data_IF_913665167852
#
_entry.id   IF_913665167852
#
_cell.length_a   1.000
_cell.length_b   1.000
_cell.length_c   1.000
_cell.angle_alpha   90.00
_cell.angle_beta   90.00
_cell.angle_gamma   90.00
#
_symmetry.space_group_name_H-M   'P 1'
#
loop_
_entity.id
_entity.type
_entity.pdbx_description
1 polymer ?
#
# COMPACT_ATOMS: atom_id res chain seq x y z
N UNK A 1 19.00 -4.92 -8.61
CA UNK A 1 19.80 -3.52 -8.96
C UNK A 1 19.74 -3.01 -7.72
N UNK A 2 20.88 -2.02 -7.61
CA UNK A 2 21.09 -1.33 -6.55
C UNK A 2 19.69 -0.04 -6.21
N UNK A 3 19.04 -0.43 -5.14
CA UNK A 3 18.06 0.66 -4.38
C UNK A 3 17.98 1.82 -4.25
N UNK A 4 17.92 3.05 -5.31
CA UNK A 4 17.89 4.16 -5.65
C UNK A 4 17.95 4.98 -4.19
N UNK A 5 18.48 5.92 -3.82
CA UNK A 5 18.11 6.45 -2.70
C UNK A 5 16.94 7.66 -2.86
N UNK A 6 16.13 7.01 -1.52
CA UNK A 6 14.87 8.01 -1.46
C UNK A 6 14.87 9.45 -1.40
N UNK A 7 15.87 10.32 -1.34
CA UNK A 7 15.96 11.78 -1.61
C UNK A 7 16.34 11.73 -3.00
N UNK A 8 16.65 10.69 -3.65
CA UNK A 8 16.56 11.31 -5.14
C UNK A 8 15.36 10.81 -5.99
N UNK A 9 14.54 9.95 -5.54
CA UNK A 9 13.41 9.60 -6.44
C UNK A 9 13.02 10.96 -7.31
N UNK A 10 12.36 10.28 -8.85
CA UNK A 10 12.09 11.59 -9.79
C UNK A 10 10.33 11.78 -9.08
N UNK A 11 9.83 12.90 -9.05
CA UNK A 11 8.32 12.56 -9.03
C UNK A 11 7.81 12.03 -10.04
N UNK A 12 6.32 11.19 -9.71
CA UNK A 12 6.26 10.09 -10.48
C UNK A 12 4.99 9.28 -9.96
N UNK A 13 4.90 7.81 -10.60
CA UNK A 13 4.30 6.73 -10.40
C UNK A 13 5.51 5.85 -9.59
N UNK A 14 4.95 5.71 -7.87
CA UNK A 14 5.20 4.79 -7.32
C UNK A 14 4.66 3.37 -7.04
N UNK A 15 5.70 2.48 -7.12
CA UNK A 15 4.62 0.81 -5.95
C UNK A 15 5.04 1.36 -4.95
N UNK A 16 4.56 1.08 -3.86
CA UNK A 16 4.54 1.33 -2.29
C UNK A 16 4.50 0.14 -1.58
N UNK A 17 5.14 -0.45 -0.92
CA UNK A 17 4.67 -1.24 0.45
C UNK A 17 5.48 -0.89 1.70
N UNK A 18 4.36 -1.81 2.56
CA UNK A 18 4.72 -1.34 4.20
C UNK A 18 4.24 -2.94 5.03
N UNK A 19 5.01 -3.36 5.72
CA UNK A 19 4.54 -4.57 6.38
C UNK A 19 4.96 -4.74 7.95
N UNK A 20 3.86 -5.25 8.76
CA UNK A 20 4.01 -5.53 9.73
C UNK A 20 5.28 -5.51 10.64
N UNK A 21 5.60 -5.48 11.60
CA UNK A 21 7.41 -5.98 12.66
C UNK A 21 6.70 -6.97 12.33
N UNK A 22 8.00 -8.28 12.37
CA UNK A 22 7.84 -9.19 12.89
C UNK A 22 6.73 -10.20 11.93
N UNK A 23 6.35 -9.77 10.45
CA UNK A 23 5.21 -10.63 10.01
C UNK A 23 4.04 -10.18 10.28
N UNK A 24 3.74 -9.56 11.67
CA UNK A 24 2.58 -9.49 12.47
C UNK A 24 1.34 -8.99 11.90
N UNK A 25 0.24 -9.73 12.04
CA UNK A 25 -1.20 -8.79 10.95
C UNK A 25 -1.47 -8.07 11.09
N UNK A 26 -1.25 -6.62 10.48
CA UNK A 26 -1.65 -5.38 10.47
C UNK A 26 -3.35 -5.28 9.61
N UNK A 27 -3.74 -6.38 10.20
CA UNK A 27 -5.54 -6.50 9.95
C UNK A 27 -5.70 -7.57 10.89
N UNK A 28 -6.53 -7.61 11.69
CA UNK A 28 -6.88 -8.76 12.37
C UNK A 28 -8.29 -9.17 12.17
N UNK A 29 -9.24 -8.33 11.38
CA UNK A 29 -10.35 -8.38 10.91
C UNK A 29 -10.52 -7.03 9.74
N UNK A 30 -12.23 -7.20 9.43
CA UNK A 30 -12.27 -6.56 7.98
C UNK A 30 -12.54 -4.91 8.58
N UNK A 31 -12.72 -4.65 9.19
CA UNK A 31 -12.68 -3.60 10.54
C UNK A 31 -11.59 -2.80 10.17
N UNK A 32 -10.49 -3.07 10.35
CA UNK A 32 -9.08 -2.84 10.61
C UNK A 32 -8.90 -2.23 9.09
N UNK A 33 -9.29 -3.08 8.06
CA UNK A 33 -9.37 -3.03 6.73
C UNK A 33 -9.91 -1.62 6.11
N UNK A 34 -11.00 -1.40 6.43
CA UNK A 34 -12.04 -0.47 6.15
C UNK A 34 -11.74 0.93 6.80
N UNK A 35 -10.85 0.84 7.91
CA UNK A 35 -10.18 2.26 8.69
C UNK A 35 -9.45 2.39 7.98
N UNK A 36 -8.37 1.76 7.68
CA UNK A 36 -6.87 1.86 6.88
C UNK A 36 -7.57 2.23 5.84
N UNK A 37 -8.27 1.60 4.77
CA UNK A 37 -9.68 2.48 3.32
C UNK A 37 -9.55 4.00 3.49
N UNK A 38 -10.37 4.19 4.60
CA UNK A 38 -10.88 5.11 5.45
C UNK A 38 -9.30 6.26 5.71
N UNK A 39 -8.85 5.91 6.04
CA UNK A 39 -7.49 6.64 6.37
C UNK A 39 -6.06 7.30 5.22
N UNK A 40 -6.51 5.88 4.09
CA UNK A 40 -5.84 6.15 3.15
C UNK A 40 -6.28 7.05 2.13
N UNK A 41 -7.77 6.85 1.91
CA UNK A 41 -8.26 7.85 1.02
C UNK A 41 -8.34 9.80 1.63
N UNK A 42 -8.60 9.72 2.33
CA UNK A 42 -8.29 10.83 3.39
C UNK A 42 -6.57 11.31 3.46
N UNK A 43 -5.74 10.45 3.43
CA UNK A 43 -4.12 10.66 3.12
C UNK A 43 -4.30 10.84 1.69
N UNK A 44 -4.56 10.33 0.47
CA UNK A 44 -4.85 10.69 -0.98
C UNK A 44 -5.42 12.37 -1.41
N UNK A 45 -6.30 12.72 -0.68
CA UNK A 45 -6.85 13.99 -0.62
C UNK A 45 -6.20 14.73 -0.28
N UNK A 46 -5.60 15.06 1.10
CA UNK A 46 -4.69 15.92 1.69
C UNK A 46 -3.02 15.76 0.72
N UNK A 47 -2.43 14.87 0.75
CA UNK A 47 -1.30 15.07 0.00
C UNK A 47 -1.13 15.03 -1.61
N UNK A 48 -2.43 14.70 -2.45
CA UNK A 48 -2.75 15.07 -3.41
C UNK A 48 -2.12 13.96 -4.24
N UNK A 49 -2.58 12.56 -4.04
CA UNK A 49 -2.13 11.34 -4.58
C UNK A 49 -3.17 10.67 -5.45
N UNK A 50 -2.60 10.31 -6.61
CA UNK A 50 -3.62 9.57 -7.29
C UNK A 50 -3.63 8.29 -7.25
N UNK A 51 -4.62 7.26 -6.63
CA UNK A 51 -4.27 5.53 -6.46
C UNK A 51 -4.65 5.41 -7.59
N UNK A 52 -3.53 4.49 -8.46
CA UNK A 52 -3.88 3.64 -9.48
C UNK A 52 -4.42 2.12 -8.94
N UNK A 53 -3.77 1.35 -8.34
CA UNK A 53 -4.20 0.12 -7.43
C UNK A 53 -3.84 0.34 -5.82
N UNK A 54 -4.65 -0.54 -5.26
CA UNK A 54 -4.14 -0.86 -3.83
C UNK A 54 -4.54 -2.46 -3.86
N UNK A 55 -3.73 -2.96 -2.62
CA UNK A 55 -3.93 -4.20 -2.36
C UNK A 55 -3.80 -4.60 -0.64
N UNK A 56 -4.80 -4.69 0.23
CA UNK A 56 -4.73 -4.82 1.38
C UNK A 56 -4.19 -6.06 1.55
N UNK A 57 -3.47 -6.86 2.45
CA UNK A 57 -3.10 -8.42 2.50
C UNK A 57 -3.44 -8.76 4.41
N UNK A 58 -2.85 -9.57 4.80
CA UNK A 58 -3.20 -9.85 6.30
C UNK A 58 -1.78 -9.35 6.95
N UNK A 59 -0.32 -9.31 6.88
CA UNK A 59 0.08 -8.24 7.37
C UNK A 59 1.13 -7.34 6.33
N UNK A 60 0.91 -6.89 5.71
CA UNK A 60 1.33 -5.77 4.82
C UNK A 60 0.03 -5.71 3.69
N UNK A 61 0.51 -4.09 2.96
CA UNK A 61 -0.13 -3.41 1.54
C UNK A 61 0.86 -3.07 0.73
N UNK A 62 -0.13 -3.06 -0.66
CA UNK A 62 0.94 -2.68 -2.08
C UNK A 62 -0.02 -1.63 -2.39
N UNK A 63 0.59 -0.59 -2.72
CA UNK A 63 -0.34 0.66 -3.30
C UNK A 63 0.46 0.86 -4.61
N UNK A 64 -0.30 1.36 -5.60
CA UNK A 64 0.11 2.57 -6.70
C UNK A 64 0.05 3.38 -6.89
N UNK A 65 0.67 4.42 -6.56
CA UNK A 65 0.60 6.29 -6.57
C UNK A 65 1.04 6.89 -7.58
N UNK A 66 0.32 8.18 -7.93
CA UNK A 66 0.93 8.94 -8.72
C UNK A 66 0.80 10.61 -7.80
N UNK A 67 2.24 10.52 -7.26
CA UNK A 67 2.09 11.27 -6.88
C UNK A 67 4.07 13.00 -6.95
N UNK A 68 4.03 13.46 -6.24
CA UNK A 68 5.18 13.83 -6.21
C UNK A 68 5.83 13.76 -4.74
N UNK A 69 7.35 13.03 -4.92
CA UNK A 69 8.06 12.71 -4.06
C UNK A 69 8.04 12.83 -2.48
N UNK A 70 7.81 14.08 -2.16
CA UNK A 70 7.94 14.77 -0.71
C UNK A 70 6.30 14.40 -0.66
N UNK A 71 5.27 14.88 -1.12
CA UNK A 71 4.14 14.48 -0.85
C UNK A 71 3.60 13.07 -0.33
N UNK A 72 4.43 12.03 -1.01
CA UNK A 72 4.49 10.41 -0.91
C UNK A 72 5.03 10.25 0.15
N UNK A 73 6.34 10.50 0.91
CA UNK A 73 7.12 10.47 1.65
C UNK A 73 6.52 11.64 2.82
N UNK A 74 5.69 12.26 2.92
CA UNK A 74 4.69 13.00 4.23
C UNK A 74 3.54 12.23 4.60
N UNK A 75 2.79 11.42 3.27
CA UNK A 75 1.65 11.42 3.24
C UNK A 75 1.89 9.82 3.94
N UNK A 76 2.70 8.84 3.44
CA UNK A 76 2.52 7.71 3.93
C UNK A 76 3.60 7.06 5.02
N UNK A 77 3.89 8.54 5.92
CA UNK A 77 4.40 8.68 7.51
C UNK A 77 3.34 8.80 8.20
N UNK A 78 2.31 10.14 7.65
CA UNK A 78 1.40 9.81 8.59
C UNK A 78 -0.06 8.55 8.32
N UNK A 79 0.17 8.06 7.18
CA UNK A 79 -0.74 7.07 6.92
C UNK A 79 -0.54 5.97 8.01
N UNK A 80 0.70 5.57 8.31
CA UNK A 80 1.32 4.59 8.82
C UNK A 80 1.19 4.64 10.04
N UNK A 81 1.82 5.72 10.64
CA UNK A 81 1.72 6.63 12.21
C UNK A 81 0.17 6.68 12.46
N UNK A 82 -0.38 7.19 11.76
CA UNK A 82 -2.27 7.27 12.49
C UNK A 82 -2.88 6.30 12.62
N UNK A 83 -2.54 5.19 11.58
CA UNK A 83 -3.20 3.57 11.60
C UNK A 83 -2.67 2.95 12.66
N UNK A 84 -1.61 2.77 12.80
CA UNK A 84 -0.60 2.22 13.80
C UNK A 84 -0.93 2.53 15.49
N UNK A 85 -0.84 3.91 15.38
CA UNK A 85 -1.92 4.90 16.81
C UNK A 85 -3.46 3.69 17.00
N UNK A 86 -3.80 4.09 16.12
CA UNK A 86 -5.53 3.34 16.18
C UNK A 86 -5.73 2.30 16.32
N UNK A 87 -4.86 1.11 15.83
CA UNK A 87 -4.74 -0.30 15.95
C UNK A 87 -4.30 -0.32 17.35
N UNK A 88 -2.85 -0.14 17.96
CA UNK A 88 -2.32 -0.43 19.07
C UNK A 88 -3.34 0.11 20.21
N UNK A 89 -4.33 0.90 19.96
CA UNK A 89 -5.53 1.78 21.10
C UNK A 89 -6.43 0.54 20.91
N UNK A 90 -7.18 0.04 19.72
CA UNK A 90 -7.93 -1.13 19.30
C UNK A 90 -7.77 -2.25 20.00
N UNK A 91 -6.32 -2.61 20.01
CA UNK A 91 -5.85 -3.67 20.46
C UNK A 91 -5.26 -3.86 22.01
N UNK A 92 -4.93 -3.33 22.42
CA UNK A 92 -4.10 -2.62 23.41
C UNK A 92 -2.67 -3.15 23.42
N UNK A 93 -2.36 -2.70 22.70
CA UNK A 93 -0.81 -2.91 22.35
C UNK A 93 -0.37 -1.83 22.32
N UNK A 94 1.26 -2.01 22.53
CA UNK A 94 2.00 -0.88 22.36
C UNK A 94 3.65 -0.97 21.50
N UNK A 95 3.85 -0.51 21.21
CA UNK A 95 5.57 -0.28 20.41
C UNK A 95 4.95 -0.59 18.70
N UNK A 96 5.94 -0.64 17.84
CA UNK A 96 5.65 -0.73 16.13
C UNK A 96 4.89 -1.91 15.81
N UNK A 97 4.04 -1.24 14.97
CA UNK A 97 3.00 -2.00 14.03
C UNK A 97 3.72 -2.25 13.15
N UNK A 98 4.26 -1.41 12.51
CA UNK A 98 4.91 -1.49 10.93
C UNK A 98 6.54 -1.99 11.09
N UNK A 99 7.17 -2.34 11.16
CA UNK A 99 8.80 -2.92 11.07
C UNK A 99 9.61 -1.86 10.39
N UNK A 100 9.91 -1.98 8.96
CA UNK A 100 10.84 -0.99 8.84
C UNK A 100 9.84 0.09 8.12
N UNK A 101 10.85 1.22 7.32
CA UNK A 101 9.70 2.23 6.29
C UNK A 101 9.88 1.84 5.88
N UNK A 102 8.90 2.17 4.89
CA UNK A 102 8.20 1.54 3.58
C UNK A 102 9.01 1.77 2.61
N UNK A 103 8.49 0.65 1.52
CA UNK A 103 9.54 0.94 0.38
C UNK A 103 8.90 1.49 -0.71
N UNK A 104 9.18 2.36 -1.68
CA UNK A 104 8.72 2.60 -2.64
C UNK A 104 9.98 2.60 -3.76
N UNK A 105 9.39 1.99 -4.91
CA UNK A 105 10.03 1.58 -6.20
C UNK A 105 9.08 3.24 -7.17
N UNK A 106 10.50 3.58 -7.93
CA UNK A 106 9.37 4.61 -8.97
C UNK A 106 8.90 3.54 -10.37
N UNK A 107 8.28 3.42 -10.82
CA UNK A 107 7.75 3.31 -11.99
C UNK A 107 7.76 3.72 -13.24
N UNK A 108 8.69 4.13 -13.82
CA UNK A 108 9.42 4.45 -14.71
C UNK A 108 8.38 4.88 -16.75
N UNK A 109 7.38 4.12 -16.64
CA UNK A 109 6.84 4.47 -17.81
C UNK A 109 5.60 3.73 -17.86
N UNK A 110 3.90 3.96 -18.59
CA UNK A 110 3.22 3.55 -18.70
C UNK A 110 2.75 2.16 -18.53
N UNK A 111 3.66 1.41 -19.27
CA UNK A 111 3.65 -0.13 -19.82
C UNK A 111 3.77 -0.72 -18.05
N UNK A 112 4.98 -0.34 -18.03
CA UNK A 112 5.61 -0.88 -16.25
C UNK A 112 4.14 -0.70 -15.41
N UNK A 113 3.10 0.67 -15.46
CA UNK A 113 2.34 0.59 -14.47
C UNK A 113 1.17 -0.10 -14.39
N UNK A 114 0.83 -0.67 -15.74
CA UNK A 114 -0.02 -2.10 -15.98
C UNK A 114 0.35 -2.97 -15.23
N UNK A 115 1.39 -3.31 -15.29
CA UNK A 115 2.31 -4.43 -14.70
C UNK A 115 1.83 -4.62 -13.44
N UNK A 116 2.81 -3.17 -12.80
CA UNK A 116 2.69 -3.09 -11.17
C UNK A 116 1.57 -3.01 -11.03
N UNK A 117 0.70 -2.54 -11.45
CA UNK A 117 -1.24 -2.81 -11.15
C UNK A 117 -1.61 -4.02 -11.10
N UNK A 118 -1.04 -4.67 -12.30
CA UNK A 118 -1.60 -6.41 -12.17
C UNK A 118 -0.97 -7.24 -11.04
N UNK A 119 0.44 -6.62 -10.86
CA UNK A 119 1.11 -7.15 -10.29
C UNK A 119 0.92 -7.48 -8.32
N UNK A 120 -0.29 -6.41 -7.75
CA UNK A 120 -0.72 -5.71 -6.76
C UNK A 120 -2.15 -6.48 -6.61
N UNK A 121 -2.84 -6.61 -7.69
CA UNK A 121 -4.19 -7.53 -8.03
C UNK A 121 -3.94 -9.04 -7.62
N UNK A 122 -2.70 -9.38 -8.21
CA UNK A 122 -2.52 -11.03 -8.10
C UNK A 122 -1.80 -11.95 -6.66
N UNK A 123 -1.44 -10.30 -6.29
CA UNK A 123 -0.59 -10.67 -4.79
C UNK A 123 -1.58 -11.67 -3.84
N UNK A 124 -3.00 -11.80 -3.43
CA UNK A 124 -3.72 -12.57 -2.51
C UNK A 124 -3.67 -13.79 -2.97
N UNK A 125 -3.69 -13.91 -4.47
CA UNK A 125 -3.59 -15.07 -5.14
C UNK A 125 -2.55 -16.06 -4.99
N UNK A 126 -1.44 -15.09 -5.67
CA UNK A 126 -0.03 -15.84 -4.98
C UNK A 126 0.32 -16.37 -3.29
N UNK A 127 -0.19 -15.52 -2.70
CA UNK A 127 -0.02 -15.71 -1.36
C UNK A 127 -1.17 -16.81 -1.04
N UNK A 128 -2.04 -17.57 -1.35
CA UNK A 128 -3.25 -18.74 -1.79
C UNK A 128 -4.18 -18.31 -0.63
N UNK A 129 -4.18 -16.72 -0.83
CA UNK A 129 -5.52 -16.34 0.34
C UNK A 129 -6.90 -16.22 -0.26
N UNK A 130 -7.24 -16.18 -1.62
CA UNK A 130 -7.83 -17.06 -2.68
C UNK A 130 -7.54 -17.36 -3.92
N UNK A 131 -8.46 -18.32 -4.62
CA UNK A 131 -8.04 -18.53 -5.85
C UNK A 131 -8.07 -17.76 -7.19
N UNK A 132 -8.57 -16.94 -6.63
CA UNK A 132 -9.13 -15.42 -8.18
C UNK A 132 -8.71 -14.27 -7.57
N UNK A 133 -8.15 -13.70 -8.34
CA UNK A 133 -8.31 -11.89 -7.71
C UNK A 133 -9.64 -10.99 -7.33
N UNK A 134 -10.76 -11.79 -7.60
CA UNK A 134 -12.44 -11.28 -7.93
C UNK A 134 -12.86 -11.41 -6.10
N UNK A 135 -11.91 -12.73 -5.77
CA UNK A 135 -12.47 -13.04 -4.41
C UNK A 135 -12.03 -12.42 -3.40
N UNK A 136 -10.61 -10.96 -3.76
CA UNK A 136 -10.09 -10.42 -2.71
C UNK A 136 -11.09 -9.34 -2.90
N UNK A 137 -11.82 -9.12 -1.77
CA UNK A 137 -12.48 -7.47 -1.80
C UNK A 137 -11.87 -6.54 -1.25
N UNK A 138 -10.32 -7.03 -0.77
CA UNK A 138 -9.42 -5.70 0.22
C UNK A 138 -8.18 -5.29 -1.10
N UNK A 139 -8.62 -5.37 -2.52
CA UNK A 139 -7.99 -4.83 -3.51
C UNK A 139 -8.97 -3.96 -4.61
N UNK A 140 -7.90 -3.34 -5.57
CA UNK A 140 -8.59 -2.50 -6.77
C UNK A 140 -7.60 -2.44 -7.89
N UNK A 141 -7.92 -2.28 -8.96
CA UNK A 141 -6.85 -1.27 -9.71
C UNK A 141 -8.00 -0.64 -10.88
N UNK A 142 -7.58 0.44 -11.55
CA UNK A 142 -8.28 1.58 -12.18
C UNK A 142 -8.14 1.06 -13.13
N UNK A 143 -7.41 0.24 -14.10
CA UNK A 143 -6.99 -0.89 -15.18
C UNK A 143 -7.80 -2.25 -15.17
N UNK A 144 -8.69 -2.43 -14.38
CA UNK A 144 -9.33 -4.05 -14.06
C UNK A 144 -8.43 -5.03 -13.96
N UNK A 145 -8.84 -6.08 -13.89
CA UNK A 145 -8.09 -7.21 -13.14
C UNK A 145 -7.06 -8.18 -14.42
N UNK A 146 -7.86 -7.56 -15.50
CA UNK A 146 -6.80 -8.16 -16.51
C UNK A 146 -5.75 -7.08 -17.37
N UNK A 147 -4.73 -7.65 -17.28
CA UNK A 147 -3.45 -6.53 -18.24
C UNK A 147 -3.96 -6.15 -19.22
N UNK A 148 -4.04 -4.86 -19.72
CA UNK A 148 -4.47 -4.77 -20.97
C UNK A 148 -3.90 -5.19 -21.64
#
# INVERSE_FOLDING_TARGET
MARIARTSLPDGLFHVASRGVCGTAIYVNDHDRRDFLGLLRRCAKTYGWTCHAYCLMTTHYHLVLGTRRAQLSRGLHWLNWRYASDFNARYHRYGHLFGNRFSARPIEDETYLFDACAYVILNPVKARLCERPEQWPWSFSRYGLEPA
#
